data_IF_234996684013
#
_entry.id   IF_234996684013
#
_cell.length_a   1.000
_cell.length_b   1.000
_cell.length_c   1.000
_cell.angle_alpha   90.00
_cell.angle_beta   90.00
_cell.angle_gamma   90.00
#
_symmetry.space_group_name_H-M   'P 1'
#
loop_
_entity.id
_entity.type
_entity.pdbx_description
1 polymer ?
#
# COMPACT_ATOMS: atom_id res chain seq x y z
N UNK A 1 -27.25 21.04 -7.27
CA UNK A 1 -27.17 19.73 -7.13
C UNK A 1 -27.72 18.55 -6.21
N UNK A 2 -28.44 17.85 -6.71
CA UNK A 2 -28.85 16.24 -5.96
C UNK A 2 -27.85 15.58 -5.09
N UNK A 3 -27.78 15.80 -3.25
CA UNK A 3 -26.87 15.33 -3.18
C UNK A 3 -27.29 13.16 -3.27
N UNK A 4 -28.80 13.36 -2.80
CA UNK A 4 -28.81 11.51 -3.25
C UNK A 4 -28.59 11.10 -4.79
N UNK A 5 -28.89 12.13 -5.71
CA UNK A 5 -28.18 11.70 -6.97
C UNK A 5 -26.71 11.14 -7.00
N UNK A 6 -26.30 12.03 -6.59
CA UNK A 6 -24.73 11.86 -6.15
C UNK A 6 -24.15 11.26 -4.90
N UNK A 7 -25.23 10.46 -4.62
CA UNK A 7 -25.11 9.02 -3.71
C UNK A 7 -25.00 8.00 -4.68
N UNK A 8 -26.61 8.08 -5.08
CA UNK A 8 -26.43 6.77 -6.23
C UNK A 8 -25.87 6.61 -7.74
N UNK A 9 -25.01 8.24 -7.80
CA UNK A 9 -23.86 7.46 -8.88
C UNK A 9 -22.97 6.97 -7.98
N UNK A 10 -22.56 7.34 -7.11
CA UNK A 10 -21.54 6.64 -6.53
C UNK A 10 -21.46 5.16 -6.07
N UNK A 11 -22.89 4.83 -6.13
CA UNK A 11 -23.03 3.39 -5.62
C UNK A 11 -22.59 2.52 -6.83
N UNK A 12 -23.10 2.88 -7.93
CA UNK A 12 -23.48 3.04 -9.49
C UNK A 12 -22.16 2.51 -9.89
N UNK A 13 -21.05 3.22 -9.84
CA UNK A 13 -19.63 3.74 -10.50
C UNK A 13 -19.40 1.88 -8.87
N UNK A 14 -19.50 2.14 -8.04
CA UNK A 14 -18.57 1.04 -7.21
C UNK A 14 -19.37 -0.10 -8.05
N UNK A 15 -20.98 -0.31 -8.23
CA UNK A 15 -21.37 -1.88 -8.53
C UNK A 15 -20.61 -2.18 -9.87
N UNK A 16 -19.99 -1.51 -11.09
CA UNK A 16 -20.02 -1.41 -12.46
C UNK A 16 -20.98 -1.65 -13.16
N UNK A 17 -22.44 -1.98 -12.54
CA UNK A 17 -23.61 -1.67 -12.94
C UNK A 17 -24.74 -1.13 -12.28
N UNK A 18 -26.03 -0.97 -13.14
CA UNK A 18 -26.99 -0.49 -12.62
C UNK A 18 -27.67 -1.11 -11.61
N UNK A 19 -28.03 -2.47 -12.67
CA UNK A 19 -29.06 -3.74 -11.83
C UNK A 19 -28.15 -3.92 -10.33
N UNK A 20 -27.03 -4.40 -10.81
CA UNK A 20 -26.63 -4.65 -9.29
C UNK A 20 -26.32 -3.39 -8.01
N UNK A 21 -26.14 -1.98 -8.78
CA UNK A 21 -26.14 -0.89 -7.71
C UNK A 21 -28.14 -1.10 -6.98
N UNK A 22 -28.85 -1.06 -8.19
CA UNK A 22 -30.41 -1.17 -7.84
C UNK A 22 -30.77 -2.57 -7.03
N UNK A 23 -30.47 -3.62 -6.97
CA UNK A 23 -30.48 -4.53 -6.01
C UNK A 23 -29.93 -4.55 -4.42
N UNK A 24 -28.82 -3.63 -4.59
CA UNK A 24 -27.90 -3.19 -3.44
C UNK A 24 -28.62 -2.55 -2.99
N UNK A 25 -28.88 -1.11 -2.93
CA UNK A 25 -29.50 0.12 -2.82
C UNK A 25 -31.34 -0.39 -2.49
N UNK A 26 -31.43 -1.16 -3.32
CA UNK A 26 -33.33 -1.86 -3.41
C UNK A 26 -34.44 -0.36 -3.34
N UNK A 27 -33.74 0.08 -4.74
CA UNK A 27 -34.27 1.59 -5.59
C UNK A 27 -34.75 0.98 -7.21
N UNK A 28 -35.87 0.65 -7.25
CA UNK A 28 -36.05 0.34 -8.95
C UNK A 28 -34.69 0.98 -10.22
N UNK A 29 -34.59 0.12 -10.59
CA UNK A 29 -33.24 0.76 -12.13
C UNK A 29 -33.84 1.96 -12.53
N UNK A 30 -35.34 1.99 -12.88
CA UNK A 30 -35.63 3.07 -13.58
C UNK A 30 -35.67 4.13 -13.11
N UNK A 31 -35.84 4.15 -11.65
CA UNK A 31 -35.57 5.50 -10.91
C UNK A 31 -34.27 5.62 -10.49
N UNK A 32 -33.26 4.77 -10.43
CA UNK A 32 -31.97 5.36 -10.39
C UNK A 32 -31.39 5.28 -12.03
N UNK A 33 -31.52 4.99 -12.47
CA UNK A 33 -31.10 5.55 -13.76
C UNK A 33 -31.84 7.21 -14.29
N UNK A 34 -32.94 7.63 -13.58
CA UNK A 34 -34.09 8.85 -14.07
C UNK A 34 -32.83 9.84 -12.93
N UNK A 35 -32.65 9.22 -11.86
CA UNK A 35 -32.19 10.11 -11.26
C UNK A 35 -30.40 10.37 -11.62
N UNK A 36 -30.04 9.29 -12.39
CA UNK A 36 -28.19 9.44 -12.86
C UNK A 36 -28.11 11.01 -13.71
N UNK A 37 -29.17 10.67 -14.56
CA UNK A 37 -29.60 11.28 -16.39
C UNK A 37 -30.11 12.58 -15.62
N UNK A 38 -30.57 12.93 -14.53
CA UNK A 38 -30.84 14.30 -13.68
C UNK A 38 -29.68 15.21 -13.27
N UNK A 39 -28.94 14.14 -12.64
CA UNK A 39 -27.36 14.42 -12.28
C UNK A 39 -26.32 15.24 -13.42
N UNK A 40 -26.12 13.52 -14.36
CA UNK A 40 -25.39 14.63 -15.55
C UNK A 40 -26.11 15.77 -16.48
N UNK A 41 -27.90 16.13 -16.43
CA UNK A 41 -27.68 17.29 -16.83
C UNK A 41 -27.69 18.39 -16.56
N UNK A 42 -28.26 18.23 -15.13
CA UNK A 42 -27.77 19.36 -14.25
C UNK A 42 -26.46 19.62 -14.22
N UNK A 43 -25.53 19.05 -14.37
CA UNK A 43 -23.87 19.22 -14.25
C UNK A 43 -23.70 19.73 -15.45
N UNK A 44 -24.57 19.45 -16.77
CA UNK A 44 -23.98 19.63 -18.47
C UNK A 44 -22.88 18.37 -18.72
N UNK A 45 -22.49 17.27 -17.64
CA UNK A 45 -21.58 16.74 -18.30
C UNK A 45 -22.14 15.49 -18.49
N UNK A 46 -21.69 14.20 -19.38
CA UNK A 46 -21.64 12.86 -19.13
C UNK A 46 -21.12 11.99 -18.17
N UNK A 47 -21.35 11.68 -17.39
CA UNK A 47 -20.33 11.05 -16.10
C UNK A 47 -20.14 9.41 -16.73
N UNK A 48 -21.27 8.60 -17.43
CA UNK A 48 -21.18 7.25 -17.18
C UNK A 48 -21.20 6.81 -18.30
N UNK A 49 -20.27 6.44 -18.80
CA UNK A 49 -20.09 4.79 -20.33
C UNK A 49 -21.14 4.09 -19.95
N UNK A 50 -21.99 3.50 -20.89
CA UNK A 50 -22.75 2.37 -20.74
C UNK A 50 -22.57 1.39 -21.92
N UNK A 51 -21.87 0.29 -21.75
CA UNK A 51 -21.35 -0.74 -22.48
C UNK A 51 -22.91 -2.05 -22.20
N UNK A 52 -22.51 -3.42 -23.28
CA UNK A 52 -22.83 -4.59 -23.11
C UNK A 52 -21.66 -4.91 -21.74
N UNK A 53 -20.60 -4.78 -21.65
CA UNK A 53 -19.74 -4.94 -20.06
C UNK A 53 -20.38 -4.82 -19.05
N UNK A 54 -21.26 -3.48 -18.94
CA UNK A 54 -21.42 -2.71 -17.74
C UNK A 54 -21.79 -1.57 -17.64
N UNK A 55 -20.93 -1.00 -16.99
CA UNK A 55 -20.77 0.65 -16.55
C UNK A 55 -19.73 1.38 -16.00
N UNK A 56 -19.21 2.42 -16.66
CA UNK A 56 -17.46 2.67 -16.41
C UNK A 56 -17.91 4.66 -16.07
N UNK A 57 -16.81 5.09 -15.64
CA UNK A 57 -17.18 6.58 -15.70
C UNK A 57 -16.44 6.80 -16.75
N UNK A 58 -16.58 7.89 -17.17
CA UNK A 58 -16.00 8.98 -18.10
C UNK A 58 -14.83 9.06 -17.24
N UNK A 59 -14.14 9.47 -17.96
CA UNK A 59 -13.02 10.50 -17.23
C UNK A 59 -13.41 11.98 -16.49
N UNK A 60 -14.65 12.50 -17.04
CA UNK A 60 -15.13 13.55 -16.04
C UNK A 60 -15.77 12.79 -15.00
N UNK A 61 -16.59 11.70 -15.08
CA UNK A 61 -17.42 10.90 -14.13
C UNK A 61 -16.36 10.42 -13.33
N UNK A 62 -15.10 9.87 -13.49
CA UNK A 62 -13.88 9.75 -12.75
C UNK A 62 -13.44 10.83 -11.65
N UNK A 63 -13.06 11.74 -12.16
CA UNK A 63 -12.74 13.19 -11.10
C UNK A 63 -14.11 13.27 -10.59
N UNK A 64 -15.51 13.13 -10.66
CA UNK A 64 -16.22 14.00 -10.45
C UNK A 64 -16.87 12.72 -8.76
N UNK A 65 -16.61 11.59 -9.34
CA UNK A 65 -16.70 10.53 -8.19
C UNK A 65 -16.04 10.65 -7.43
N UNK A 66 -14.13 10.80 -7.48
CA UNK A 66 -13.27 10.90 -6.57
C UNK A 66 -13.76 12.05 -5.55
N UNK A 67 -14.36 13.49 -6.23
CA UNK A 67 -14.54 14.33 -5.30
C UNK A 67 -15.69 14.46 -4.41
N UNK A 68 -16.45 13.86 -5.12
CA UNK A 68 -17.88 13.32 -4.41
C UNK A 68 -17.96 12.35 -3.25
N UNK A 69 -17.33 11.28 -3.84
CA UNK A 69 -17.23 10.06 -2.74
C UNK A 69 -16.85 10.64 -1.25
N UNK A 70 -15.75 11.94 -1.13
CA UNK A 70 -15.45 12.36 0.01
C UNK A 70 -15.94 13.17 0.63
N UNK A 71 -16.73 13.82 -0.41
CA UNK A 71 -17.88 14.80 0.11
C UNK A 71 -18.90 14.14 0.53
N UNK A 72 -19.68 12.94 0.68
CA UNK A 72 -20.35 12.36 0.60
C UNK A 72 -20.19 11.74 2.11
N UNK A 73 -19.10 11.29 2.44
CA UNK A 73 -18.46 10.33 3.56
C UNK A 73 -18.37 11.59 4.84
N UNK A 74 -18.17 12.71 4.54
CA UNK A 74 -17.63 14.05 4.87
C UNK A 74 -18.84 14.57 5.78
N UNK A 75 -20.26 14.32 5.07
CA UNK A 75 -21.31 14.97 5.25
C UNK A 75 -22.14 13.35 6.34
N UNK A 76 -21.50 12.22 5.75
CA UNK A 76 -22.34 10.72 6.60
C UNK A 76 -21.32 10.72 7.38
N UNK A 77 -20.57 11.64 7.50
CA UNK A 77 -19.56 10.94 9.66
C UNK A 77 -20.25 12.12 9.90
N UNK A 78 -20.63 14.13 9.48
CA UNK A 78 -21.17 14.99 10.10
C UNK A 78 -22.45 14.31 10.42
N UNK A 79 -23.20 13.92 10.05
CA UNK A 79 -24.38 13.59 11.01
C UNK A 79 -24.20 12.34 11.19
N UNK A 80 -23.59 11.72 11.33
CA UNK A 80 -23.10 11.00 12.59
C UNK A 80 -22.45 10.75 13.96
N UNK A 81 -21.82 12.27 13.51
CA UNK A 81 -20.86 12.72 14.70
C UNK A 81 -22.32 13.33 15.89
N UNK A 82 -23.42 13.82 14.90
CA UNK A 82 -24.77 14.53 16.04
C UNK A 82 -25.39 13.32 16.48
N UNK A 83 -25.87 12.29 15.44
CA UNK A 83 -27.13 11.32 15.89
C UNK A 83 -26.22 10.08 16.76
N UNK A 84 -24.60 9.74 16.85
CA UNK A 84 -24.28 8.37 17.97
C UNK A 84 -23.19 8.88 18.08
N UNK A 85 -23.44 8.00 19.63
CA UNK A 85 -22.31 8.26 20.69
C UNK A 85 -20.92 7.28 19.90
N UNK A 86 -19.93 7.95 19.21
CA UNK A 86 -18.71 7.79 19.33
C UNK A 86 -18.08 6.37 18.73
N UNK A 87 -18.76 5.56 17.87
CA UNK A 87 -18.36 4.40 17.15
C UNK A 87 -18.02 5.10 15.78
N UNK A 88 -16.67 4.91 15.32
CA UNK A 88 -16.07 4.52 14.05
C UNK A 88 -16.66 3.59 13.14
N UNK A 89 -17.04 4.12 12.47
CA UNK A 89 -17.68 2.51 11.82
C UNK A 89 -17.84 3.28 10.02
N UNK A 90 -17.33 1.89 9.13
CA UNK A 90 -17.48 2.19 7.88
C UNK A 90 -16.17 0.93 7.26
N UNK A 91 -15.60 1.17 5.82
CA UNK A 91 -14.76 0.67 5.12
C UNK A 91 -13.42 1.17 4.95
N UNK A 92 -12.43 1.15 5.59
CA UNK A 92 -10.93 1.55 4.88
C UNK A 92 -10.41 0.37 4.08
N UNK A 93 -10.14 1.12 3.12
CA UNK A 93 -9.46 0.29 1.79
C UNK A 93 -7.74 0.63 1.94
N UNK A 94 -6.75 -0.43 1.86
CA UNK A 94 -5.45 -0.34 2.70
C UNK A 94 -4.81 -0.80 1.23
N UNK A 95 -3.52 -0.09 0.91
CA UNK A 95 -2.26 -0.89 0.08
C UNK A 95 -1.11 -0.55 0.98
N UNK A 96 -0.74 -2.74 1.30
CA UNK A 96 0.11 -2.56 2.06
C UNK A 96 1.41 -3.56 0.81
N UNK A 97 2.99 -3.67 1.20
CA UNK A 97 3.80 -4.51 0.18
C UNK A 97 3.37 -5.57 0.97
N UNK A 98 3.42 -6.88 0.26
CA UNK A 98 3.35 -7.98 0.58
C UNK A 98 4.25 -8.53 1.52
N UNK A 99 4.19 -9.07 2.49
CA UNK A 99 5.28 -9.99 3.07
C UNK A 99 5.68 -8.73 4.22
N UNK A 100 5.42 -7.72 4.73
CA UNK A 100 5.45 -6.90 5.69
C UNK A 100 5.08 -7.31 6.74
N UNK A 101 5.09 -8.27 7.80
CA UNK A 101 4.58 -9.21 8.85
C UNK A 101 4.19 -8.06 9.88
N UNK A 102 5.36 -7.35 10.12
CA UNK A 102 4.89 -5.97 11.48
C UNK A 102 3.19 -5.44 11.11
N UNK A 103 3.24 -4.70 10.23
CA UNK A 103 2.06 -4.38 9.70
C UNK A 103 0.69 -5.08 9.73
N UNK A 104 0.79 -6.56 9.34
CA UNK A 104 -0.47 -7.28 9.83
C UNK A 104 -0.48 -7.47 11.24
N UNK A 105 0.32 -7.43 12.19
CA UNK A 105 -0.15 -6.82 14.04
C UNK A 105 -0.52 -5.57 14.24
N UNK A 106 -0.49 -4.36 13.35
CA UNK A 106 -0.57 -3.67 13.26
C UNK A 106 -2.48 -3.40 12.83
N UNK A 107 -2.56 -3.92 12.37
CA UNK A 107 -3.96 -3.89 11.43
C UNK A 107 -4.98 -4.71 12.80
N UNK A 108 -4.74 -5.71 13.16
CA UNK A 108 -5.21 -6.93 13.73
C UNK A 108 -5.36 -5.70 15.33
N UNK A 109 -4.48 -5.31 15.62
CA UNK A 109 -4.75 -4.07 17.03
C UNK A 109 -5.41 -3.14 16.30
N UNK A 110 -5.14 -2.31 15.25
CA UNK A 110 -6.20 -1.39 14.79
C UNK A 110 -7.80 -2.01 14.67
N UNK A 111 -7.95 -3.04 14.32
CA UNK A 111 -9.37 -3.50 14.32
C UNK A 111 -9.99 -4.31 15.27
N UNK A 112 -9.11 -4.32 16.19
CA UNK A 112 -9.30 -4.50 17.75
C UNK A 112 -9.98 -3.56 18.51
N UNK A 113 -9.19 -1.86 18.47
CA UNK A 113 -9.39 -1.11 19.08
C UNK A 113 -10.98 -0.26 18.28
N UNK A 114 -10.96 -0.67 16.92
CA UNK A 114 -12.02 -0.10 15.96
C UNK A 114 -12.98 -1.06 15.32
N UNK A 115 -13.78 -1.92 16.18
CA UNK A 115 -14.07 -3.23 15.92
C UNK A 115 -15.24 -2.99 14.37
N UNK A 116 -16.01 -1.79 14.65
CA UNK A 116 -17.02 -1.31 13.46
C UNK A 116 -16.23 -1.17 12.10
N UNK A 117 -15.13 -0.92 12.10
CA UNK A 117 -14.28 -0.87 10.81
C UNK A 117 -14.23 -1.91 10.25
N UNK A 118 -14.76 -1.94 8.69
CA UNK A 118 -14.04 -3.15 8.13
C UNK A 118 -12.88 -2.55 6.98
N UNK A 119 -11.80 -2.93 7.26
CA UNK A 119 -10.16 -3.08 6.71
C UNK A 119 -10.33 -3.85 5.10
N UNK A 120 -10.13 -3.47 4.28
CA UNK A 120 -9.67 -4.21 3.02
C UNK A 120 -8.48 -3.71 2.62
N UNK A 121 -7.51 -4.89 2.02
CA UNK A 121 -6.12 -4.65 2.65
C UNK A 121 -5.84 -5.01 0.93
N UNK A 122 -5.32 -4.08 -0.16
CA UNK A 122 -4.39 -4.81 -1.22
C UNK A 122 -3.28 -4.80 -1.21
N UNK A 123 -2.67 -5.61 -1.37
CA UNK A 123 -1.20 -5.81 -1.45
C UNK A 123 -0.68 -6.60 -3.08
N UNK A 124 0.55 -5.71 -3.17
CA UNK A 124 0.52 -5.71 -4.29
C UNK A 124 2.01 -4.85 -4.39
N UNK A 125 3.35 -5.40 -5.12
CA UNK A 125 4.47 -4.48 -5.82
C UNK A 125 4.46 -3.34 -6.71
N UNK A 126 2.92 -3.15 -7.31
CA UNK A 126 2.75 -2.20 -8.17
C UNK A 126 2.76 -1.07 -6.99
N UNK A 127 3.05 -0.01 -7.87
CA UNK A 127 2.84 1.45 -6.86
C UNK A 127 0.99 1.88 -7.52
N UNK A 128 0.78 1.74 -6.18
CA UNK A 128 -1.07 1.80 -6.55
C UNK A 128 -1.23 3.15 -6.83
N UNK A 129 -2.03 3.52 -7.98
CA UNK A 129 -2.57 5.45 -7.72
C UNK A 129 -3.95 4.94 -6.74
N UNK A 130 -3.84 6.04 -6.09
CA UNK A 130 -4.90 5.76 -4.69
C UNK A 130 -6.00 6.34 -5.50
N UNK A 131 -6.39 7.04 -6.10
CA UNK A 131 -7.31 7.63 -7.02
C UNK A 131 -8.41 6.44 -8.01
N UNK A 132 -7.26 5.68 -8.89
CA UNK A 132 -8.16 5.06 -9.48
C UNK A 132 -8.30 3.77 -9.10
N UNK A 133 -7.37 2.84 -8.00
CA UNK A 133 -7.28 1.52 -7.59
C UNK A 133 -8.13 1.74 -6.04
N UNK A 134 -8.82 2.89 -6.15
CA UNK A 134 -9.59 3.28 -4.87
C UNK A 134 -9.47 3.10 -3.61
N UNK A 135 -8.04 3.33 -3.01
CA UNK A 135 -7.28 2.86 -1.72
C UNK A 135 -7.26 4.53 -0.91
N UNK A 136 -7.46 4.24 0.31
CA UNK A 136 -8.09 5.38 1.24
C UNK A 136 -6.23 5.65 1.38
N UNK A 137 -5.40 4.50 2.31
CA UNK A 137 -4.13 4.98 2.19
C UNK A 137 -3.05 3.74 1.79
N UNK A 138 -2.38 4.02 1.34
CA UNK A 138 -0.84 3.17 0.80
C UNK A 138 0.13 3.73 1.84
N UNK A 139 0.56 2.21 2.76
CA UNK A 139 2.06 2.18 3.16
C UNK A 139 2.62 1.90 1.87
N UNK A 140 4.02 2.90 1.85
CA UNK A 140 5.21 2.53 0.85
C UNK A 140 6.32 2.59 1.23
N UNK A 141 7.59 2.29 0.99
CA UNK A 141 8.86 2.40 1.24
C UNK A 141 9.96 2.84 0.47
N UNK A 142 10.96 3.91 0.56
CA UNK A 142 11.59 4.48 -0.05
C UNK A 142 10.93 6.10 -0.52
N UNK A 143 12.18 6.72 -1.22
CA UNK A 143 11.72 8.13 -1.56
C UNK A 143 10.69 8.35 -2.68
N UNK A 144 9.78 9.43 -2.11
CA UNK A 144 8.05 9.33 -2.95
C UNK A 144 8.51 10.22 -3.75
N UNK A 145 8.30 10.49 -5.13
CA UNK A 145 8.85 11.63 -6.16
C UNK A 145 7.65 12.02 -6.61
N UNK A 146 6.43 12.15 -6.21
CA UNK A 146 4.91 12.94 -6.36
C UNK A 146 4.43 14.00 -5.64
N UNK A 147 3.77 15.22 -6.10
CA UNK A 147 3.23 16.27 -5.47
C UNK A 147 1.53 16.03 -4.96
N UNK A 148 1.15 15.24 -5.47
CA UNK A 148 -0.14 14.70 -5.61
C UNK A 148 -0.74 13.92 -4.50
N UNK A 149 -0.16 13.72 -3.67
CA UNK A 149 0.01 12.62 -2.36
C UNK A 149 0.53 13.53 -1.17
N UNK A 150 -0.01 13.36 0.07
CA UNK A 150 0.81 13.29 1.21
C UNK A 150 0.92 12.34 1.46
N UNK A 151 2.61 12.11 2.16
CA UNK A 151 3.43 11.24 2.69
C UNK A 151 3.87 11.32 4.17
N UNK A 152 3.02 10.78 4.85
CA UNK A 152 3.58 10.91 6.37
C UNK A 152 4.34 9.77 6.68
N UNK A 153 6.06 10.30 7.25
CA UNK A 153 6.88 9.20 7.70
C UNK A 153 6.71 8.85 8.95
N UNK A 154 7.06 7.56 8.91
CA UNK A 154 6.24 6.72 10.06
C UNK A 154 7.71 5.69 10.63
N UNK A 155 8.65 5.32 10.11
CA UNK A 155 9.85 5.01 10.55
C UNK A 155 10.32 4.88 10.07
N UNK A 156 11.32 4.31 9.98
CA UNK A 156 12.87 3.94 8.82
C UNK A 156 13.50 2.32 8.92
N UNK A 157 13.44 1.72 8.07
CA UNK A 157 13.66 0.21 7.74
C UNK A 157 14.92 -0.01 7.36
N UNK A 158 15.78 -0.60 8.19
CA UNK A 158 17.35 -1.18 8.05
C UNK A 158 17.23 -1.96 7.27
N UNK A 159 18.26 -2.08 6.46
CA UNK A 159 18.72 -3.46 5.78
C UNK A 159 19.46 -4.29 6.11
N UNK A 160 19.76 -5.71 6.23
CA UNK A 160 21.07 -6.45 5.93
C UNK A 160 21.14 -7.53 4.72
N UNK A 161 22.58 -7.37 5.05
CA UNK A 161 23.14 -8.68 3.54
C UNK A 161 23.07 -9.70 4.62
N UNK A 162 22.46 -10.74 4.44
CA UNK A 162 22.44 -11.98 4.86
C UNK A 162 22.68 -13.61 3.44
N UNK A 163 23.11 -14.49 4.33
CA UNK A 163 23.66 -15.73 3.76
C UNK A 163 23.18 -16.64 4.35
N UNK A 164 22.95 -17.99 3.80
CA UNK A 164 22.82 -19.18 4.73
C UNK A 164 24.77 -19.68 5.28
N UNK A 165 24.73 -20.32 6.24
CA UNK A 165 25.76 -20.96 6.76
C UNK A 165 26.63 -21.59 5.50
N UNK A 166 25.81 -22.71 4.56
CA UNK A 166 25.97 -23.32 3.24
C UNK A 166 26.33 -22.32 2.38
N UNK A 167 25.93 -21.73 1.90
CA UNK A 167 26.91 -20.46 0.80
C UNK A 167 28.29 -20.26 1.44
N UNK A 168 28.26 -19.62 2.65
CA UNK A 168 29.72 -19.51 3.10
C UNK A 168 30.41 -20.57 3.26
N UNK A 169 30.06 -21.96 3.71
CA UNK A 169 31.44 -23.13 3.78
C UNK A 169 31.56 -23.61 2.32
N UNK A 170 30.82 -23.22 1.26
CA UNK A 170 31.68 -23.14 0.17
C UNK A 170 32.36 -22.10 -0.26
N UNK A 171 32.25 -20.97 -0.18
CA UNK A 171 33.02 -19.87 -0.75
C UNK A 171 33.67 -18.89 0.08
N UNK A 172 33.44 -18.97 1.39
CA UNK A 172 34.12 -18.23 2.60
C UNK A 172 33.22 -17.15 3.02
N UNK A 173 33.55 -16.49 3.94
CA UNK A 173 32.96 -15.45 5.03
C UNK A 173 32.96 -14.09 4.18
N UNK A 174 32.90 -13.45 3.30
CA UNK A 174 33.60 -12.01 3.14
C UNK A 174 33.65 -11.35 4.17
N UNK A 175 34.70 -10.34 3.94
CA UNK A 175 34.97 -9.17 5.28
C UNK A 175 34.78 -7.96 4.48
N UNK A 176 35.01 -7.85 2.89
CA UNK A 176 34.63 -6.36 2.67
C UNK A 176 33.54 -6.46 1.48
N UNK A 177 32.98 -5.79 0.98
CA UNK A 177 31.88 -5.46 0.05
C UNK A 177 32.54 -6.04 -1.34
N UNK A 178 33.68 -5.91 -1.73
CA UNK A 178 34.01 -6.10 -2.80
C UNK A 178 34.53 -8.06 -2.85
N UNK A 179 34.53 -8.50 -1.74
CA UNK A 179 34.80 -9.82 -1.32
C UNK A 179 33.34 -10.31 -1.65
N UNK A 180 32.26 -9.24 -1.20
CA UNK A 180 30.64 -10.02 -1.22
C UNK A 180 30.18 -9.96 -2.68
N UNK A 181 30.61 -9.13 -3.59
CA UNK A 181 30.13 -8.70 -4.98
C UNK A 181 30.61 -10.07 -5.41
N UNK A 182 31.75 -10.43 -5.41
CA UNK A 182 32.15 -12.35 -6.02
C UNK A 182 31.19 -13.49 -5.45
N UNK A 183 30.57 -13.23 -4.74
CA UNK A 183 29.85 -14.58 -4.46
C UNK A 183 28.13 -14.13 -5.49
N UNK A 184 28.00 -15.28 -5.57
CA UNK A 184 26.53 -15.48 -5.80
C UNK A 184 25.26 -14.01 -5.22
N UNK A 185 24.63 -13.17 -5.91
CA UNK A 185 24.18 -12.19 -5.40
C UNK A 185 22.61 -12.68 -5.76
N UNK A 186 21.67 -12.04 -5.06
CA UNK A 186 20.07 -12.08 -5.04
C UNK A 186 19.84 -10.65 -5.62
N UNK A 187 19.16 -10.03 -6.22
CA UNK A 187 18.76 -8.77 -5.72
C UNK A 187 17.26 -8.42 -6.08
N UNK A 188 16.83 -7.75 -5.44
CA UNK A 188 15.45 -6.81 -5.95
C UNK A 188 15.70 -6.43 -6.85
N UNK A 189 14.26 -6.69 -8.30
CA UNK A 189 14.36 -6.05 -9.40
C UNK A 189 13.43 -5.18 -9.75
N UNK A 190 12.59 -4.48 -10.17
CA UNK A 190 11.44 -4.19 -11.55
C UNK A 190 12.32 -4.01 -12.55
N UNK A 191 11.60 -4.17 -13.42
CA UNK A 191 11.71 -4.82 -15.15
C UNK A 191 12.63 -3.19 -15.32
N UNK A 192 12.51 -2.09 -15.12
CA UNK A 192 13.12 -1.33 -15.88
C UNK A 192 14.49 -0.45 -14.69
N UNK A 193 15.16 -1.40 -14.08
CA UNK A 193 16.50 -1.47 -13.64
C UNK A 193 17.76 -2.02 -14.69
N UNK A 194 18.69 -0.51 -14.96
CA UNK A 194 19.54 -0.95 -15.96
C UNK A 194 20.75 -1.32 -15.58
N UNK A 195 21.18 -0.91 -13.67
CA UNK A 195 22.64 -1.72 -13.12
C UNK A 195 22.55 -1.60 -11.75
N UNK A 196 23.03 -2.54 -10.65
CA UNK A 196 23.06 -3.14 -9.97
C UNK A 196 24.15 -2.09 -9.21
N UNK A 197 23.98 -1.58 -7.64
CA UNK A 197 24.72 -0.80 -7.04
C UNK A 197 24.64 -1.32 -5.29
N UNK A 198 25.05 -1.51 -4.58
CA UNK A 198 25.31 -0.96 -3.38
C UNK A 198 25.80 -0.24 -2.83
N UNK A 199 25.16 0.74 -1.81
CA UNK A 199 25.95 1.99 -1.30
C UNK A 199 26.00 1.57 0.23
N UNK A 200 27.18 1.59 0.64
CA UNK A 200 27.99 1.19 2.27
C UNK A 200 28.16 2.92 2.60
N UNK A 201 27.45 3.67 3.03
CA UNK A 201 28.40 4.77 3.79
C UNK A 201 28.90 5.65 2.46
N UNK A 202 30.35 6.11 2.56
CA UNK A 202 30.79 6.35 0.93
C UNK A 202 31.26 5.85 0.26
N UNK A 203 30.98 4.18 0.11
CA UNK A 203 31.30 3.43 -0.41
C UNK A 203 30.39 2.95 -1.58
N UNK A 204 30.33 2.66 -2.71
CA UNK A 204 29.61 2.00 -3.45
C UNK A 204 30.26 0.94 -4.41
N UNK A 205 29.71 -0.16 -4.94
CA UNK A 205 29.97 -1.37 -5.33
C UNK A 205 29.40 -1.84 -6.32
N UNK A 206 29.55 -1.82 -7.58
CA UNK A 206 28.44 -1.97 -8.36
C UNK A 206 28.58 -3.66 -8.59
N UNK A 207 27.47 -4.09 -9.07
CA UNK A 207 27.27 -6.04 -9.30
C UNK A 207 26.67 -6.54 -9.90
N UNK A 208 26.53 -7.16 -10.39
CA UNK A 208 26.01 -8.35 -11.42
C UNK A 208 25.20 -9.27 -10.49
N UNK A 209 23.49 -9.32 -10.86
CA UNK A 209 22.86 -10.40 -9.60
C UNK A 209 22.96 -11.66 -10.51
N UNK A 210 22.97 -12.97 -9.92
CA UNK A 210 22.74 -14.10 -10.26
C UNK A 210 20.80 -14.51 -10.52
N UNK A 211 20.40 -14.06 -9.56
CA UNK A 211 19.04 -14.09 -9.36
C UNK A 211 18.25 -12.74 -9.82
N UNK A 212 17.36 -12.30 -10.17
CA UNK A 212 16.70 -11.08 -9.90
C UNK A 212 15.14 -11.23 -9.68
N UNK A 213 14.36 -10.62 -8.73
CA UNK A 213 13.01 -11.30 -8.71
C UNK A 213 12.44 -9.38 -8.24
N UNK A 214 10.77 -9.34 -7.94
CA UNK A 214 10.52 -8.34 -7.29
C UNK A 214 9.53 -9.04 -5.67
N UNK A 215 10.26 -9.75 -6.11
CA UNK A 215 9.17 -10.87 -4.58
C UNK A 215 10.49 -10.92 -3.44
N UNK A 216 10.24 -10.45 -2.21
CA UNK A 216 10.91 -10.67 -1.30
C UNK A 216 11.13 -12.01 -0.63
N UNK A 217 9.79 -12.57 -0.75
CA UNK A 217 10.16 -14.29 0.12
C UNK A 217 11.05 -14.82 -1.18
N UNK A 218 10.77 -14.58 -2.98
CA UNK A 218 11.76 -15.26 -3.61
C UNK A 218 13.13 -15.01 -2.91
N UNK A 219 13.62 -13.66 -2.41
CA UNK A 219 15.12 -13.49 -2.46
C UNK A 219 15.38 -14.44 -1.19
N UNK A 220 14.32 -14.10 -0.04
CA UNK A 220 14.77 -15.07 1.10
C UNK A 220 14.75 -16.51 1.28
N UNK A 221 13.90 -17.11 0.66
CA UNK A 221 14.12 -18.59 -0.05
C UNK A 221 15.02 -18.78 -0.37
N UNK A 222 15.74 -17.98 -1.84
CA UNK A 222 17.23 -17.99 -2.80
C UNK A 222 18.25 -17.80 -1.12
N UNK A 223 18.70 -17.54 -0.68
CA UNK A 223 19.11 -17.06 0.73
C UNK A 223 19.57 -18.34 1.65
N UNK A 224 18.19 -18.93 1.87
CA UNK A 224 18.02 -19.67 2.86
C UNK A 224 18.47 -20.95 2.71
N UNK A 225 18.42 -21.17 0.72
CA UNK A 225 19.31 -22.51 0.07
C UNK A 225 19.89 -22.82 0.16
N UNK A 226 21.11 -21.54 -0.04
CA UNK A 226 22.25 -21.15 -0.46
C UNK A 226 23.00 -21.02 -1.46
N UNK A 227 22.02 -20.72 -2.09
CA UNK A 227 22.30 -20.08 -3.30
C UNK A 227 22.80 -18.78 -3.77
N UNK A 228 22.81 -17.88 -2.57
CA UNK A 228 23.36 -16.59 -2.79
C UNK A 228 23.07 -15.66 -2.17
N UNK A 229 23.84 -14.88 -1.58
CA UNK A 229 23.48 -13.72 -0.67
C UNK A 229 22.52 -12.85 -0.91
N UNK A 230 21.53 -12.20 -0.05
CA UNK A 230 20.35 -11.12 -0.07
C UNK A 230 20.68 -10.12 0.25
N UNK A 231 19.94 -8.74 0.24
CA UNK A 231 19.64 -7.60 0.81
C UNK A 231 18.19 -7.79 1.46
N UNK A 232 17.97 -7.89 2.80
CA UNK A 232 16.50 -8.01 3.25
C UNK A 232 16.90 -6.77 4.31
N UNK A 233 15.12 -6.73 4.62
CA UNK A 233 14.65 -5.75 5.96
C UNK A 233 15.53 -6.48 6.91
N UNK A 234 16.14 -6.31 7.91
CA UNK A 234 16.35 -6.83 9.35
C UNK A 234 15.29 -7.50 9.85
N UNK A 235 14.05 -6.59 10.24
CA UNK A 235 12.73 -6.88 10.83
C UNK A 235 12.21 -8.62 10.24
N UNK A 236 12.64 -8.59 8.70
CA UNK A 236 11.87 -9.58 7.82
C UNK A 236 12.56 -11.02 8.06
N UNK A 237 14.12 -11.05 8.31
CA UNK A 237 15.13 -11.59 8.18
C UNK A 237 15.47 -12.59 9.88
N UNK A 238 14.92 -11.52 10.98
CA UNK A 238 15.43 -11.85 12.28
C UNK A 238 15.16 -12.94 12.80
N UNK A 239 13.91 -13.67 12.27
CA UNK A 239 13.59 -15.38 12.95
C UNK A 239 14.42 -16.17 12.43
N UNK A 240 15.37 -16.04 11.19
CA UNK A 240 16.55 -16.94 10.45
C UNK A 240 17.67 -16.61 11.04
N UNK A 241 17.55 -15.38 11.22
CA UNK A 241 19.55 -14.89 12.33
C UNK A 241 19.22 -15.67 13.89
N UNK A 242 18.11 -15.30 14.19
CA UNK A 242 17.43 -16.18 15.65
C UNK A 242 18.32 -17.98 15.41
N UNK A 243 17.54 -18.30 14.57
CA UNK A 243 17.92 -19.98 14.38
C UNK A 243 18.79 -20.35 13.84
N UNK A 244 19.86 -19.13 13.22
CA UNK A 244 21.06 -19.66 12.67
C UNK A 244 21.07 -20.14 11.04
N UNK A 245 19.64 -19.94 10.79
CA UNK A 245 19.52 -20.51 9.27
C UNK A 245 20.15 -19.78 8.51
N UNK A 246 20.15 -18.14 8.65
CA UNK A 246 20.63 -17.09 8.28
C UNK A 246 22.01 -16.85 9.02
N UNK A 247 23.26 -16.01 8.76
CA UNK A 247 24.22 -15.79 9.26
C UNK A 247 23.96 -13.64 8.29
N UNK A 248 24.16 -12.91 8.82
CA UNK A 248 23.97 -11.16 8.47
C UNK A 248 25.73 -11.41 8.39
N UNK A 249 26.10 -10.70 6.77
CA UNK A 249 26.96 -10.09 6.47
C UNK A 249 27.63 -9.10 7.16
N UNK A 250 28.62 -8.82 7.22
CA UNK A 250 29.59 -7.22 7.04
C UNK A 250 28.84 -6.62 8.06
N UNK A 251 28.57 -7.04 9.34
CA UNK A 251 27.95 -6.67 10.28
C UNK A 251 28.49 -4.85 10.83
N UNK A 252 27.90 -3.77 11.15
CA UNK A 252 28.17 -2.72 10.99
C UNK A 252 28.06 -1.76 9.40
N UNK A 253 28.34 -2.20 8.05
CA UNK A 253 27.96 -1.45 7.19
C UNK A 253 27.23 -0.96 7.17
N UNK A 254 26.64 0.55 7.23
CA UNK A 254 25.71 1.54 7.23
C UNK A 254 25.12 1.08 5.81
N UNK A 255 24.31 0.29 6.15
CA UNK A 255 23.23 -0.04 4.59
C UNK A 255 22.17 1.26 4.74
N UNK A 256 21.84 1.85 3.49
CA UNK A 256 20.58 2.78 3.25
C UNK A 256 19.67 2.49 4.24
N UNK A 257 19.14 3.21 4.81
CA UNK A 257 18.12 3.46 5.92
C UNK A 257 16.55 3.84 4.71
N UNK A 258 15.84 2.90 4.68
CA UNK A 258 13.99 2.71 3.71
C UNK A 258 13.56 3.54 4.53
N UNK A 259 12.79 5.04 4.54
CA UNK A 259 11.98 5.42 4.86
C UNK A 259 10.13 4.66 4.66
N UNK A 260 9.66 4.32 5.85
CA UNK A 260 8.50 4.06 5.62
C UNK A 260 7.48 5.22 5.73
N UNK A 261 6.55 5.43 4.60
CA UNK A 261 5.35 6.36 4.50
C UNK A 261 4.01 5.94 4.67
N UNK A 262 2.87 6.59 4.97
CA UNK A 262 1.49 6.11 5.23
C UNK A 262 1.40 7.34 3.81
N UNK A 263 0.87 7.37 2.79
CA UNK A 263 0.77 8.05 1.83
C UNK A 263 -1.30 7.97 1.67
N UNK A 264 -1.65 9.01 1.29
CA UNK A 264 -2.76 8.86 1.06
C UNK A 264 -3.27 10.82 0.21
N UNK A 265 -4.01 11.00 -0.11
CA UNK A 265 -4.90 11.68 -1.32
C UNK A 265 -4.49 13.47 -0.44
N UNK A 266 -4.19 14.10 -1.37
CA UNK A 266 -3.88 15.54 -0.46
C UNK A 266 -5.65 16.32 -0.72
N UNK A 267 -6.18 15.62 0.80
CA UNK A 267 -7.56 16.27 0.83
C UNK A 267 -6.77 17.45 2.18
N UNK A 268 -7.88 19.22 2.08
CA UNK A 268 -8.27 19.55 3.01
C UNK A 268 -8.69 19.42 4.11
N UNK A 269 -8.97 17.70 4.27
CA UNK A 269 -9.94 17.47 5.38
C UNK A 269 -10.16 15.98 5.03
N UNK A 270 -8.85 14.93 5.56
CA UNK A 270 -9.06 13.73 5.22
C UNK A 270 -10.43 13.06 6.48
N UNK A 271 -10.88 12.06 5.44
CA UNK A 271 -12.01 11.24 6.51
C UNK A 271 -11.75 11.01 8.38
N UNK A 272 -12.62 10.79 8.99
CA UNK A 272 -12.61 10.69 10.34
C UNK A 272 -12.16 8.90 10.50
N UNK A 273 -12.25 7.75 9.35
CA UNK A 273 -11.66 6.88 9.24
C UNK A 273 -9.73 7.21 9.11
N UNK A 274 -9.48 7.63 8.08
CA UNK A 274 -8.62 8.00 7.60
C UNK A 274 -7.49 8.66 8.35
N UNK A 275 -7.80 9.55 9.31
CA UNK A 275 -7.21 9.93 10.51
C UNK A 275 -6.99 9.36 11.52
N UNK A 276 -7.98 8.58 11.99
CA UNK A 276 -8.04 7.39 13.20
C UNK A 276 -7.16 6.81 12.79
N UNK A 277 -6.90 5.91 11.36
CA UNK A 277 -5.89 5.18 11.23
C UNK A 277 -4.66 5.81 11.00
N UNK A 278 -4.23 6.78 10.43
CA UNK A 278 -2.89 7.82 10.78
C UNK A 278 -2.60 7.95 11.98
N UNK A 279 -3.56 8.26 12.94
CA UNK A 279 -3.14 8.40 14.68
C UNK A 279 -2.87 6.97 15.01
N UNK A 280 -3.62 6.06 14.61
CA UNK A 280 -3.16 4.72 15.30
C UNK A 280 -1.67 4.22 15.01
N UNK A 281 -1.67 4.33 13.57
CA UNK A 281 -0.06 4.01 12.79
C UNK A 281 0.67 4.81 13.50
N UNK A 282 0.84 6.34 13.89
CA UNK A 282 1.39 7.00 14.90
C UNK A 282 2.08 6.41 16.24
N UNK A 283 1.21 6.31 17.01
CA UNK A 283 0.93 5.55 18.14
C UNK A 283 1.75 3.90 18.29
N UNK A 284 1.52 3.12 17.58
CA UNK A 284 1.75 2.18 17.52
C UNK A 284 3.28 2.59 16.78
N UNK A 285 3.67 3.09 15.91
CA UNK A 285 5.22 2.87 15.60
C UNK A 285 5.88 3.98 16.45
N UNK A 286 5.64 4.46 17.43
CA UNK A 286 6.63 5.32 18.08
C UNK A 286 6.61 3.64 19.36
N UNK A 287 6.16 3.04 19.95
CA UNK A 287 6.38 1.80 20.70
C UNK A 287 7.21 0.92 20.11
N UNK A 288 7.58 0.79 18.89
CA UNK A 288 8.63 0.00 18.47
C UNK A 288 9.70 0.99 18.80
N UNK A 289 10.27 1.77 18.74
CA UNK A 289 11.38 2.76 19.07
C UNK A 289 12.05 2.15 20.09
#
# INVERSE_FOLDING_TARGET
MDFNATKLFIAVVNAGSFSAASDRMGIPLSTLSRKINELEQALNVQLLERSRQGVKPTHRGQQFFEQARLGVELLEDAQKSVTSAHTLQGKLRLSVPPEFSLWWDLLIAFQQRYPDITLFCHSSERVVDLFEDGIDVALRMGDLKTDEVIAKPVMNMETVFVASPALLARHGTPETLEEMVRLPIAAWETLNRGFFEWNAGSEKVKYAPFFTTNNVQGLLHYALQGMGVAKLLNISVRPWLESGELIELLPGIATQSLPLHLVYARHKHPSTLVRAYLDFCTEWTEKLK
#
